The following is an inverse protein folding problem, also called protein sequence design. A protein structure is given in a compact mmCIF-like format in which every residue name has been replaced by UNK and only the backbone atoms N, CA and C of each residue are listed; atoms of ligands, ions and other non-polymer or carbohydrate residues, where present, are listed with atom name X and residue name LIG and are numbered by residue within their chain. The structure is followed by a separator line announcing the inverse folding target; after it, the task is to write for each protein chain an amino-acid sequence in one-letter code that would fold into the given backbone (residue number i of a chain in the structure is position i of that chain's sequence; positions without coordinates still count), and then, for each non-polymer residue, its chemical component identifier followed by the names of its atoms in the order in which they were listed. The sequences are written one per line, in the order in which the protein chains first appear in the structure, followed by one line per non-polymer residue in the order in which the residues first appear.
data_IF_224562025562
#
_entry.id   IF_224562025562
#
_cell.length_a   1.000
_cell.length_b   1.000
_cell.length_c   1.000
_cell.angle_alpha   90.00
_cell.angle_beta   90.00
_cell.angle_gamma   90.00
#
_symmetry.space_group_name_H-M   'P 1'
#
loop_
_entity.id
_entity.type
_entity.pdbx_description
1 polymer ?
#
# COMPACT_ATOMS: atom_id res chain seq x y z
N UNK A 1 -36.30 1.14 -10.45
CA UNK A 1 -34.38 1.73 -10.12
C UNK A 1 -33.67 0.13 -10.45
N UNK A 2 -32.58 0.99 -10.58
CA UNK A 2 -31.29 -0.35 -10.91
C UNK A 2 -30.19 0.91 -10.42
N UNK A 3 -29.75 -0.29 -9.94
CA UNK A 3 -28.32 -0.09 -8.94
C UNK A 3 -27.05 0.33 -10.26
N UNK A 4 -26.63 0.80 -10.56
CA UNK A 4 -25.32 1.48 -11.58
C UNK A 4 -24.13 0.61 -10.84
N UNK A 5 -23.83 0.93 -9.74
CA UNK A 5 -22.55 0.07 -9.47
C UNK A 5 -23.00 -0.52 -7.62
N UNK A 6 -22.46 -2.29 -7.63
CA UNK A 6 -22.58 -2.84 -6.37
C UNK A 6 -21.10 -3.52 -6.56
N UNK A 7 -21.62 -4.00 -5.54
CA UNK A 7 -20.28 -4.81 -4.88
C UNK A 7 -19.14 -4.23 -3.62
N UNK A 8 -20.28 -2.93 -2.91
CA UNK A 8 -19.12 -2.80 -1.76
C UNK A 8 -19.92 -3.19 -0.16
N UNK A 9 -20.69 -4.01 -0.71
CA UNK A 9 -21.63 -5.00 0.65
C UNK A 9 -21.02 -6.56 0.20
N UNK A 10 -20.82 -7.10 1.18
CA UNK A 10 -20.98 -8.66 1.06
C UNK A 10 -20.80 -9.14 2.53
N UNK A 11 -22.30 -10.16 2.52
CA UNK A 11 -22.70 -11.08 3.57
C UNK A 11 -23.05 -9.92 4.46
N UNK A 12 -23.15 -8.93 4.89
CA UNK A 12 -23.52 -7.81 5.77
C UNK A 12 -22.84 -6.73 5.80
N UNK A 13 -21.16 -7.16 5.34
CA UNK A 13 -20.26 -6.54 5.87
C UNK A 13 -19.91 -5.50 4.70
N UNK A 14 -19.29 -4.39 4.79
CA UNK A 14 -19.52 -2.99 4.43
C UNK A 14 -17.68 -3.41 3.85
N UNK A 15 -17.51 -3.37 2.43
CA UNK A 15 -16.30 -3.68 1.53
C UNK A 15 -15.90 -2.63 1.23
N UNK A 16 -16.28 -1.67 0.93
CA UNK A 16 -16.36 0.02 0.54
C UNK A 16 -17.63 0.77 0.73
N UNK A 17 -16.92 1.89 0.78
CA UNK A 17 -17.67 3.23 0.97
C UNK A 17 -18.06 4.08 0.13
N UNK A 18 -18.56 3.88 -1.37
CA UNK A 18 -18.36 4.96 -2.59
C UNK A 18 -18.70 6.57 -1.86
N UNK A 19 -18.02 7.50 -2.10
CA UNK A 19 -18.28 9.16 -1.33
C UNK A 19 -18.87 10.20 -2.29
N UNK A 20 -18.07 10.28 -3.46
CA UNK A 20 -18.29 10.96 -4.43
C UNK A 20 -18.28 10.45 -5.72
N UNK A 21 -18.78 11.45 -6.79
CA UNK A 21 -18.81 11.06 -8.11
C UNK A 21 -18.60 11.89 -9.14
N UNK A 22 -17.81 11.92 -9.78
CA UNK A 22 -16.96 12.80 -10.89
C UNK A 22 -17.10 12.17 -12.23
N UNK A 23 -17.57 13.24 -13.13
CA UNK A 23 -17.54 12.78 -14.39
C UNK A 23 -16.15 13.24 -15.70
N UNK A 24 -15.48 12.49 -16.10
CA UNK A 24 -14.16 12.65 -16.67
C UNK A 24 -14.52 13.52 -18.39
N UNK A 25 -13.40 14.21 -18.45
CA UNK A 25 -13.49 14.92 -19.95
C UNK A 25 -13.91 13.74 -20.90
N UNK A 26 -12.99 12.50 -20.54
CA UNK A 26 -13.40 11.34 -21.71
C UNK A 26 -15.08 10.94 -21.34
N UNK A 27 -15.59 11.38 -20.32
CA UNK A 27 -16.61 10.76 -20.34
C UNK A 27 -16.97 9.09 -19.43
N UNK A 28 -15.54 9.27 -19.01
CA UNK A 28 -15.89 8.55 -17.50
C UNK A 28 -16.51 8.80 -16.94
N UNK A 29 -16.60 7.80 -15.61
CA UNK A 29 -17.11 8.02 -14.34
C UNK A 29 -15.75 7.76 -13.26
N UNK A 30 -15.60 8.65 -12.31
CA UNK A 30 -15.25 8.51 -11.30
C UNK A 30 -15.32 8.01 -10.32
N UNK A 31 -15.78 7.19 -9.37
CA UNK A 31 -15.91 7.39 -8.12
C UNK A 31 -14.77 7.06 -6.59
N UNK A 32 -15.13 7.75 -5.80
CA UNK A 32 -13.86 7.86 -4.56
C UNK A 32 -14.47 6.98 -4.06
N UNK A 33 -13.55 6.16 -3.39
CA UNK A 33 -13.94 4.98 -1.88
C UNK A 33 -13.20 5.86 -0.73
N UNK A 34 -13.92 6.22 0.49
CA UNK A 34 -13.24 6.93 1.27
C UNK A 34 -12.84 5.71 2.21
N UNK A 35 -13.26 4.23 2.68
CA UNK A 35 -13.15 3.37 3.44
C UNK A 35 -11.54 2.62 2.46
N UNK A 36 -11.89 2.54 1.15
CA UNK A 36 -10.49 1.42 0.68
C UNK A 36 -9.56 2.82 0.71
N UNK A 37 -9.76 4.27 0.37
CA UNK A 37 -8.48 4.73 -0.46
C UNK A 37 -8.75 4.61 -1.72
N UNK A 38 -9.68 3.80 -2.32
CA UNK A 38 -9.42 3.76 -3.98
C UNK A 38 -9.98 4.51 -5.08
N UNK A 39 -9.89 5.41 -6.07
CA UNK A 39 -10.53 5.77 -7.01
C UNK A 39 -11.01 4.66 -8.03
N UNK A 40 -12.35 4.15 -8.48
CA UNK A 40 -12.86 3.70 -9.37
C UNK A 40 -12.61 4.63 -10.28
N UNK A 41 -12.49 4.01 -11.82
CA UNK A 41 -12.79 4.17 -13.03
C UNK A 41 -13.73 3.38 -13.68
N UNK A 42 -14.10 4.12 -14.25
CA UNK A 42 -15.79 3.46 -15.07
C UNK A 42 -16.17 3.99 -16.37
N UNK A 43 -15.28 3.13 -17.35
CA UNK A 43 -15.48 3.72 -18.77
C UNK A 43 -16.00 2.74 -19.72
N UNK A 44 -16.73 3.48 -20.41
CA UNK A 44 -17.56 2.42 -21.67
C UNK A 44 -16.69 1.88 -22.53
N UNK A 45 -16.02 0.84 -22.49
CA UNK A 45 -15.10 -0.58 -23.27
C UNK A 45 -16.06 -0.69 -24.41
N UNK A 46 -15.68 -1.12 -25.51
CA UNK A 46 -16.37 -1.84 -26.01
C UNK A 46 -16.70 -3.45 -25.40
N UNK A 47 -17.72 -3.67 -25.46
CA UNK A 47 -18.19 -5.13 -24.67
C UNK A 47 -16.95 -6.00 -25.45
N UNK A 48 -15.79 -6.47 -25.13
CA UNK A 48 -14.44 -7.38 -25.30
C UNK A 48 -15.64 -8.41 -24.16
N UNK A 49 -15.92 -9.23 -24.18
CA UNK A 49 -16.03 -10.73 -23.26
C UNK A 49 -14.79 -10.99 -22.96
N UNK A 50 -14.15 -10.49 -21.93
CA UNK A 50 -12.46 -10.85 -21.52
C UNK A 50 -12.91 -12.37 -21.74
N UNK A 51 -12.26 -12.84 -22.39
CA UNK A 51 -11.53 -14.56 -22.37
C UNK A 51 -10.49 -14.52 -21.36
N UNK A 52 -10.29 -15.46 -20.82
CA UNK A 52 -9.18 -15.60 -19.19
C UNK A 52 -7.31 -14.95 -20.20
N UNK A 53 -7.58 -14.82 -20.99
CA UNK A 53 -6.15 -14.43 -21.61
C UNK A 53 -6.19 -12.57 -22.11
N UNK A 54 -7.49 -11.94 -22.12
CA UNK A 54 -6.86 -10.49 -22.02
C UNK A 54 -6.90 -10.23 -20.35
N UNK A 55 -7.17 -11.00 -19.67
CA UNK A 55 -6.86 -10.84 -18.15
C UNK A 55 -5.62 -10.48 -17.72
N UNK A 56 -4.69 -11.14 -18.54
CA UNK A 56 -3.68 -11.69 -18.22
C UNK A 56 -2.25 -10.77 -18.73
N UNK A 57 -2.64 -9.94 -19.81
CA UNK A 57 -2.33 -8.62 -20.90
C UNK A 57 -2.65 -7.84 -19.90
N UNK A 58 -3.96 -7.37 -19.18
CA UNK A 58 -4.10 -5.89 -18.21
C UNK A 58 -3.42 -6.26 -17.05
N UNK A 59 -3.24 -7.66 -16.78
CA UNK A 59 -2.44 -7.68 -15.25
C UNK A 59 -0.68 -7.54 -15.62
N UNK A 60 -0.17 -7.69 -16.42
CA UNK A 60 1.27 -7.14 -17.16
C UNK A 60 1.35 -6.01 -17.41
N UNK A 61 0.53 -5.27 -17.86
CA UNK A 61 1.03 -3.87 -18.04
C UNK A 61 0.27 -2.80 -17.05
N UNK A 62 -0.32 -3.62 -15.95
CA UNK A 62 -0.75 -3.06 -14.35
C UNK A 62 1.10 -3.24 -13.53
N UNK A 63 1.83 -4.33 -13.83
CA UNK A 63 3.18 -4.63 -13.51
C UNK A 63 3.83 -3.15 -12.98
N UNK A 64 3.44 -2.15 -13.67
CA UNK A 64 4.33 -1.00 -12.95
C UNK A 64 4.72 -0.02 -12.44
N UNK A 65 2.92 -0.40 -11.43
CA UNK A 65 2.94 0.41 -10.34
C UNK A 65 3.80 -0.15 -8.88
N UNK A 66 4.55 0.82 -8.54
CA UNK A 66 5.46 0.16 -7.58
C UNK A 66 4.83 -0.05 -6.56
N UNK A 67 3.10 -0.27 -6.48
CA UNK A 67 2.29 -0.91 -5.34
C UNK A 67 1.79 -1.94 -5.46
N UNK A 68 1.95 -2.61 -6.82
CA UNK A 68 1.56 -4.01 -6.73
C UNK A 68 2.34 -5.32 -6.90
N UNK A 69 3.51 -5.05 -6.35
CA UNK A 69 4.46 -6.14 -6.42
C UNK A 69 4.60 -7.15 -5.61
N UNK A 70 3.64 -6.95 -4.06
CA UNK A 70 3.90 -7.69 -3.02
C UNK A 70 2.53 -9.04 -3.33
N UNK A 71 2.80 -10.40 -4.19
CA UNK A 71 2.33 -11.25 -3.96
C UNK A 71 1.95 -11.64 -2.68
N UNK A 72 0.63 -12.14 -2.28
CA UNK A 72 0.17 -12.57 -1.45
C UNK A 72 1.03 -13.97 -0.94
N UNK A 73 2.00 -14.05 0.37
CA UNK A 73 1.97 -14.98 1.18
C UNK A 73 3.97 -15.11 0.72
N UNK A 74 4.78 -14.51 0.32
CA UNK A 74 6.22 -14.80 0.46
C UNK A 74 7.10 -13.71 1.22
N UNK A 75 7.37 -14.31 2.32
CA UNK A 75 8.07 -13.39 3.18
C UNK A 75 8.98 -13.02 2.21
N UNK A 76 8.60 -11.30 2.94
CA UNK A 76 9.65 -10.43 2.26
C UNK A 76 10.97 -10.51 1.92
N UNK A 77 11.49 -11.02 3.27
CA UNK A 77 12.63 -11.20 3.81
C UNK A 77 13.52 -12.43 3.43
N UNK A 78 12.58 -13.60 2.86
CA UNK A 78 13.21 -14.21 2.08
C UNK A 78 14.72 -14.91 1.75
N UNK A 79 14.79 -13.95 1.13
CA UNK A 79 15.82 -13.77 0.09
C UNK A 79 17.20 -13.14 1.00
N UNK A 80 16.87 -12.87 2.22
CA UNK A 80 18.26 -12.37 2.67
C UNK A 80 18.84 -13.07 4.01
N UNK A 81 19.88 -13.39 3.83
CA UNK A 81 21.02 -14.22 5.12
C UNK A 81 20.69 -13.95 6.26
N UNK A 82 20.42 -14.42 7.49
CA UNK A 82 19.62 -14.07 8.77
C UNK A 82 20.66 -13.41 9.65
N UNK A 83 22.33 -13.36 8.81
CA UNK A 83 22.85 -12.32 9.25
C UNK A 83 22.73 -10.79 9.14
N UNK A 84 22.45 -10.95 7.47
CA UNK A 84 22.43 -9.48 7.37
C UNK A 84 21.34 -8.96 7.44
N UNK A 85 19.74 -9.80 7.71
CA UNK A 85 18.87 -9.62 8.07
C UNK A 85 18.72 -9.03 9.40
N UNK A 86 19.52 -9.81 10.76
CA UNK A 86 19.83 -8.76 11.64
C UNK A 86 20.84 -7.61 11.78
N UNK A 87 21.62 -7.39 11.16
CA UNK A 87 22.38 -6.22 11.31
C UNK A 87 21.33 -5.28 10.58
N UNK A 88 20.44 -5.37 9.42
CA UNK A 88 19.68 -4.42 9.01
C UNK A 88 18.59 -3.59 9.66
N UNK A 89 17.85 -5.23 10.53
CA UNK A 89 17.02 -4.54 11.63
C UNK A 89 17.74 -3.96 12.59
N UNK A 90 19.22 -4.01 13.20
CA UNK A 90 19.22 -3.31 14.09
C UNK A 90 19.68 -1.86 13.86
N UNK A 91 20.00 -1.54 12.62
CA UNK A 91 20.32 -0.54 11.82
C UNK A 91 18.82 0.20 12.08
N UNK A 92 17.67 -0.30 11.13
CA UNK A 92 16.75 0.27 11.16
C UNK A 92 15.84 0.58 12.58
N UNK A 93 15.94 0.19 13.90
CA UNK A 93 15.41 0.15 14.53
C UNK A 93 15.98 1.68 15.32
N UNK A 94 17.44 1.68 15.11
CA UNK A 94 17.86 2.75 15.42
C UNK A 94 17.62 4.00 14.62
N UNK A 95 17.38 3.84 13.21
CA UNK A 95 16.66 4.90 12.56
C UNK A 95 15.11 5.32 12.68
N UNK A 96 14.25 4.07 13.02
CA UNK A 96 13.08 4.32 13.42
C UNK A 96 12.73 5.09 14.44
N UNK A 97 13.46 4.92 15.60
CA UNK A 97 13.66 6.01 16.33
C UNK A 97 14.23 7.47 16.44
N UNK A 98 15.18 7.19 15.60
CA UNK A 98 15.98 8.63 15.34
C UNK A 98 14.99 9.63 14.44
N UNK A 99 14.00 9.08 13.72
CA UNK A 99 12.96 9.81 12.82
C UNK A 99 11.72 9.84 13.62
N UNK A 100 12.01 9.39 14.87
CA UNK A 100 10.37 9.53 15.61
C UNK A 100 9.22 8.68 15.20
N UNK A 101 9.69 7.79 14.06
CA UNK A 101 8.30 7.29 13.56
C UNK A 101 7.47 6.77 14.02
N UNK A 102 6.87 6.06 15.58
CA UNK A 102 6.50 5.70 16.65
C UNK A 102 5.18 6.83 16.97
N UNK A 103 6.01 8.18 16.46
CA UNK A 103 4.59 9.13 17.50
C UNK A 103 3.53 9.19 15.93
N UNK A 104 3.39 8.68 14.93
CA UNK A 104 2.53 8.49 13.77
C UNK A 104 2.09 7.05 14.10
N UNK A 105 2.86 5.93 13.98
CA UNK A 105 3.12 4.63 13.72
C UNK A 105 2.70 3.93 14.69
N UNK A 106 3.28 4.19 16.21
CA UNK A 106 2.59 3.12 17.82
C UNK A 106 1.96 4.38 18.27
N UNK A 107 0.89 3.26 18.85
CA UNK A 107 -0.07 4.53 19.96
C UNK A 107 0.73 4.49 21.09
N UNK A 108 1.26 3.78 21.90
CA UNK A 108 2.24 4.16 22.69
C UNK A 108 3.11 5.39 22.95
N UNK A 109 3.68 5.85 21.28
CA UNK A 109 4.57 7.14 21.50
C UNK A 109 3.52 8.26 20.81
N UNK A 110 2.38 7.96 20.21
CA UNK A 110 1.08 9.33 19.73
C UNK A 110 1.26 10.00 20.88
N UNK A 111 1.02 11.31 20.66
CA UNK A 111 1.06 12.56 22.07
C UNK A 111 -0.89 12.75 21.78
N UNK A 112 -1.31 13.12 22.48
CA UNK A 112 -2.90 13.14 22.56
C UNK A 112 -3.52 13.90 21.79
N UNK A 113 -4.51 13.38 20.82
CA UNK A 113 -5.10 13.50 19.36
C UNK A 113 -4.38 13.40 18.34
N UNK A 114 -3.66 12.65 18.35
CA UNK A 114 -2.72 11.81 17.01
C UNK A 114 -3.35 10.74 16.91
N UNK A 115 -3.97 10.52 15.32
CA UNK A 115 -4.49 9.44 15.14
C UNK A 115 -3.60 8.66 14.72
N UNK A 116 -3.19 7.28 15.06
CA UNK A 116 -1.75 6.52 14.52
C UNK A 116 -2.54 5.29 13.49
N UNK A 117 -1.33 5.63 12.48
CA UNK A 117 -1.89 4.22 11.13
C UNK A 117 -0.71 2.93 11.77
N UNK A 118 -1.13 1.90 12.10
CA UNK A 118 -0.84 0.62 12.02
C UNK A 118 -0.16 0.45 10.71
N UNK A 119 0.93 -0.36 11.03
CA UNK A 119 2.39 -0.86 10.62
C UNK A 119 1.75 -2.40 10.35
N UNK A 120 0.86 -2.92 10.79
CA UNK A 120 0.66 -4.13 10.55
C UNK A 120 0.10 -4.65 8.92
N UNK A 121 0.79 -5.82 8.81
CA UNK A 121 0.07 -6.49 7.48
C UNK A 121 1.15 -5.45 6.24
N UNK A 122 2.56 -5.12 6.22
CA UNK A 122 3.09 -4.36 5.58
C UNK A 122 3.43 -5.60 4.69
N UNK A 123 3.45 -6.60 4.50
CA UNK A 123 3.94 -7.73 3.68
C UNK A 123 2.62 -8.48 2.85
N UNK A 124 1.47 -7.98 2.99
CA UNK A 124 0.45 -8.04 2.06
C UNK A 124 0.44 -6.99 1.15
N UNK A 125 0.72 -5.60 1.29
CA UNK A 125 0.99 -4.46 0.63
C UNK A 125 2.37 -4.45 -0.31
N UNK A 126 3.45 -4.62 0.47
CA UNK A 126 5.09 -4.14 -0.24
C UNK A 126 5.76 -5.19 -0.07
N UNK A 127 6.47 -5.54 -0.97
CA UNK A 127 8.15 -6.20 -0.76
C UNK A 127 9.10 -5.20 -0.52
N UNK A 128 10.42 -5.78 -0.09
CA UNK A 128 11.19 -5.11 0.29
C UNK A 128 11.85 -4.44 -0.61
N UNK A 129 11.94 -4.13 -1.68
CA UNK A 129 11.87 -3.18 -2.93
C UNK A 129 11.16 -2.28 -3.01
N UNK A 130 9.67 -2.72 -2.93
CA UNK A 130 8.76 -1.21 -2.98
C UNK A 130 8.59 -0.56 -1.73
N UNK A 131 8.96 -1.46 -0.46
CA UNK A 131 8.29 -0.12 0.47
C UNK A 131 10.24 0.23 0.63
N UNK A 132 11.28 -0.10 0.42
CA UNK A 132 12.78 0.44 0.15
C UNK A 132 11.92 1.70 -0.76
N UNK A 133 11.50 2.02 -2.16
CA UNK A 133 11.28 2.78 -2.63
C UNK A 133 10.01 3.72 -2.25
N UNK A 134 9.43 3.35 -1.71
CA UNK A 134 8.50 4.03 -0.76
C UNK A 134 9.29 5.28 -0.10
N UNK A 135 10.04 5.34 0.72
CA UNK A 135 10.36 6.14 1.45
C UNK A 135 11.55 7.32 0.93
N UNK A 136 11.15 6.92 -0.90
CA UNK A 136 11.98 8.55 -1.31
C UNK A 136 10.80 9.52 -1.66
N UNK A 137 9.35 9.13 -1.57
CA UNK A 137 8.24 9.86 -2.11
C UNK A 137 6.91 9.44 -1.91
N UNK A 138 6.82 9.27 0.29
CA UNK A 138 5.81 8.79 1.23
C UNK A 138 4.65 9.56 0.49
N UNK A 139 3.55 8.77 0.87
CA UNK A 139 2.41 9.87 0.41
C UNK A 139 1.89 10.30 1.83
N UNK A 140 1.40 11.85 2.06
CA UNK A 140 0.81 12.39 2.73
C UNK A 140 -0.13 11.74 3.31
N UNK A 141 -0.14 12.07 5.15
CA UNK A 141 0.85 13.20 5.79
C UNK A 141 2.41 12.70 6.42
N UNK A 142 2.58 11.57 5.70
CA UNK A 142 3.97 11.07 6.01
C UNK A 142 5.23 11.81 5.27
N UNK A 143 5.54 12.76 6.64
CA UNK A 143 6.97 13.13 5.76
C UNK A 143 8.57 12.78 5.12
N UNK A 144 8.70 13.07 3.94
CA UNK A 144 10.12 12.56 3.05
C UNK A 144 11.19 12.41 4.23
N UNK A 145 11.87 11.75 4.46
CA UNK A 145 13.11 12.17 5.32
C UNK A 145 14.43 11.93 4.11
N UNK A 146 15.48 12.52 4.75
CA UNK A 146 17.00 12.23 3.76
C UNK A 146 17.56 10.82 4.10
N UNK A 147 17.04 9.58 4.07
CA UNK A 147 17.71 8.27 3.82
C UNK A 147 18.49 8.48 3.20
N UNK A 148 19.79 7.43 2.77
CA UNK A 148 20.24 6.86 1.90
C UNK A 148 19.56 5.61 1.71
N UNK A 149 20.21 4.73 0.19
CA UNK A 149 18.94 3.84 0.13
C UNK A 149 19.49 2.82 1.03
N UNK A 150 20.49 2.66 1.64
CA UNK A 150 21.01 1.58 2.41
C UNK A 150 20.32 1.67 3.97
N UNK A 151 19.63 2.80 4.18
CA UNK A 151 19.13 3.58 5.45
C UNK A 151 17.64 3.29 5.34
N UNK A 152 16.79 3.43 3.66
CA UNK A 152 15.71 3.04 3.65
C UNK A 152 15.64 1.80 3.33
N UNK A 153 16.98 0.31 3.21
CA UNK A 153 16.92 -0.70 2.79
C UNK A 153 16.41 -1.69 4.59
N UNK A 154 17.28 -0.75 5.22
CA UNK A 154 17.44 -1.05 6.69
C UNK A 154 16.10 -0.90 7.25
N UNK A 155 15.48 0.40 7.19
CA UNK A 155 14.00 0.98 7.54
C UNK A 155 13.22 -0.34 6.92
N UNK A 156 13.35 -0.78 5.57
CA UNK A 156 12.33 -1.95 5.66
C UNK A 156 12.63 -3.05 6.46
N UNK A 157 13.64 -3.19 6.27
CA UNK A 157 14.06 -5.00 6.56
C UNK A 157 12.86 -4.79 7.86
N UNK A 158 13.71 -3.28 9.34
CA UNK A 158 13.28 -3.10 10.50
C UNK A 158 11.37 -3.41 10.66
N UNK A 159 10.83 -2.61 9.73
CA UNK A 159 9.77 -2.76 9.89
C UNK A 159 9.01 -4.36 9.70
N UNK A 160 9.50 -4.63 8.76
CA UNK A 160 8.75 -6.30 7.81
C UNK A 160 9.38 -7.25 8.95
N UNK A 161 10.21 -6.90 9.71
CA UNK A 161 11.13 -8.02 11.09
C UNK A 161 9.85 -7.72 12.26
N UNK A 162 9.43 -6.61 12.46
CA UNK A 162 8.40 -6.34 13.21
C UNK A 162 7.08 -5.69 13.24
N UNK A 163 6.40 -5.99 12.23
CA UNK A 163 4.75 -5.68 12.13
C UNK A 163 4.58 -6.63 10.94
N UNK A 164 5.09 -7.71 10.62
CA UNK A 164 4.27 -8.86 9.89
C UNK A 164 3.31 -9.86 10.50
#
# INVERSE_FOLDING_TARGET
ERDFLTGFEREEDVIGRPADVLEGPDGSIYVSDDYSGTIFRIHRGAATRAGDDDLKSTLAERAEDPQDGAGPGLDPLASLHAEIQKELDQKGLALFGANACGTCHLAEDAPPGVITKSLEGLGARYNLETLTQFFVAPTPPMPAFDLTEDERRALAVHLFSRFE
#
